data_IF_036965661869
#
_entry.id   IF_036965661869
#
_cell.length_a   1.000
_cell.length_b   1.000
_cell.length_c   1.000
_cell.angle_alpha   90.00
_cell.angle_beta   90.00
_cell.angle_gamma   90.00
#
_symmetry.space_group_name_H-M   'P 1'
#
loop_
_entity.id
_entity.type
_entity.pdbx_description
1 polymer ?
#
# COMPACT_ATOMS: atom_id res chain seq x y z
N UNK A 1 -28.63 -7.55 36.02
CA UNK A 1 -28.15 -7.49 35.22
C UNK A 1 -29.37 -7.30 33.80
N UNK A 2 -29.62 -6.98 32.60
CA UNK A 2 -30.40 -6.98 31.69
C UNK A 2 -29.23 -7.90 30.95
N UNK A 3 -29.13 -8.84 30.38
CA UNK A 3 -28.26 -9.22 28.99
C UNK A 3 -28.12 -7.99 27.94
N UNK A 4 -27.56 -7.90 27.18
CA UNK A 4 -27.88 -7.31 25.83
C UNK A 4 -29.40 -8.21 25.07
N UNK A 5 -29.75 -7.12 24.59
CA UNK A 5 -31.02 -7.33 23.65
C UNK A 5 -30.36 -7.80 22.08
N UNK A 6 -31.23 -8.49 21.90
CA UNK A 6 -31.27 -9.36 20.30
C UNK A 6 -31.16 -8.06 19.45
N UNK A 7 -31.76 -7.21 19.32
CA UNK A 7 -31.91 -5.98 18.29
C UNK A 7 -30.43 -5.29 18.76
N UNK A 8 -30.12 -4.96 20.05
CA UNK A 8 -28.82 -3.94 20.45
C UNK A 8 -27.51 -5.03 19.60
N UNK A 9 -27.75 -6.25 19.78
CA UNK A 9 -26.79 -7.02 19.09
C UNK A 9 -26.63 -6.95 17.37
N UNK A 10 -27.72 -6.64 16.90
CA UNK A 10 -27.52 -6.71 15.07
C UNK A 10 -27.59 -5.30 15.08
N UNK A 11 -28.11 -4.09 15.74
CA UNK A 11 -27.45 -2.44 15.26
C UNK A 11 -25.92 -2.56 15.56
N UNK A 12 -25.41 -3.27 16.84
CA UNK A 12 -24.12 -3.27 16.83
C UNK A 12 -23.07 -3.68 15.95
N UNK A 13 -23.72 -4.90 15.28
CA UNK A 13 -23.27 -5.44 13.66
C UNK A 13 -23.37 -4.58 12.49
N UNK A 14 -24.79 -4.09 12.40
CA UNK A 14 -24.69 -3.12 10.94
C UNK A 14 -23.87 -2.27 11.40
N UNK A 15 -23.46 -1.31 12.27
CA UNK A 15 -22.79 -0.42 12.47
C UNK A 15 -21.02 -0.70 12.34
N UNK A 16 -20.77 -1.56 12.83
CA UNK A 16 -19.38 -2.44 12.55
C UNK A 16 -19.38 -2.49 11.44
N UNK A 17 -19.91 -2.86 10.38
CA UNK A 17 -20.22 -3.50 8.91
C UNK A 17 -20.02 -2.28 8.21
N UNK A 18 -21.10 -1.11 8.57
CA UNK A 18 -20.80 0.30 7.76
C UNK A 18 -19.42 0.83 7.79
N UNK A 19 -18.86 1.05 8.77
CA UNK A 19 -17.99 1.45 9.32
C UNK A 19 -16.56 0.59 8.48
N UNK A 20 -16.42 -0.55 8.58
CA UNK A 20 -15.89 -1.39 7.56
C UNK A 20 -15.79 -1.15 6.18
N UNK A 21 -17.44 -0.84 5.26
CA UNK A 21 -17.02 -0.32 4.21
C UNK A 21 -16.87 0.91 4.08
N UNK A 22 -16.84 1.91 4.99
CA UNK A 22 -16.53 3.30 4.97
C UNK A 22 -14.76 3.55 4.83
N UNK A 23 -14.41 2.48 5.69
CA UNK A 23 -12.65 2.83 6.08
C UNK A 23 -12.10 1.78 4.38
N UNK A 24 -12.81 0.68 4.41
CA UNK A 24 -12.05 0.18 2.94
C UNK A 24 -11.78 1.23 1.90
N UNK A 25 -12.86 1.57 1.75
CA UNK A 25 -13.16 2.26 0.17
C UNK A 25 -12.28 3.72 0.40
N UNK A 26 -12.19 4.37 1.97
CA UNK A 26 -10.47 5.47 1.85
C UNK A 26 -9.27 4.80 2.24
N UNK A 27 -9.24 3.27 2.39
CA UNK A 27 -8.21 2.72 1.88
C UNK A 27 -7.76 2.21 0.64
N UNK A 28 -8.81 1.85 -0.16
CA UNK A 28 -8.63 1.67 -1.93
C UNK A 28 -8.54 3.03 -1.97
N UNK A 29 -8.77 4.45 -2.05
CA UNK A 29 -8.07 6.00 -2.63
C UNK A 29 -6.93 6.08 -2.28
N UNK A 30 -6.72 5.59 -0.78
CA UNK A 30 -5.45 5.99 -0.22
C UNK A 30 -3.69 4.38 -1.13
N UNK A 31 -4.66 3.57 -1.25
CA UNK A 31 -3.91 2.52 -2.01
C UNK A 31 -3.65 2.50 -3.32
N UNK A 32 -4.37 2.87 -4.06
CA UNK A 32 -4.29 3.68 -5.62
C UNK A 32 -3.26 4.79 -5.74
N UNK A 33 -3.62 6.19 -4.55
CA UNK A 33 -2.86 7.45 -4.34
C UNK A 33 -0.85 6.65 -4.08
N UNK A 34 -1.25 5.89 -3.83
CA UNK A 34 0.52 5.26 -3.25
C UNK A 34 1.21 4.77 -4.36
N UNK A 35 0.44 3.71 -4.90
CA UNK A 35 0.83 3.34 -6.30
C UNK A 35 1.20 3.78 -7.48
N UNK A 36 0.10 5.31 -7.44
CA UNK A 36 1.03 6.00 -8.32
C UNK A 36 2.15 6.26 -8.20
N UNK A 37 2.40 6.95 -7.11
CA UNK A 37 3.52 7.82 -6.73
C UNK A 37 4.27 6.99 -6.64
N UNK A 38 4.56 5.46 -6.25
CA UNK A 38 5.95 4.83 -6.11
C UNK A 38 5.89 4.54 -7.60
N UNK A 39 4.63 3.68 -8.80
CA UNK A 39 5.52 3.48 -10.15
C UNK A 39 6.33 4.97 -10.22
N UNK A 40 5.40 6.39 -10.19
CA UNK A 40 6.12 7.57 -10.61
C UNK A 40 7.76 7.76 -10.57
N UNK A 41 7.72 7.35 -9.59
CA UNK A 41 9.42 7.74 -8.74
C UNK A 41 9.91 6.46 -8.70
N UNK A 42 9.74 4.98 -8.59
CA UNK A 42 10.95 4.28 -9.25
C UNK A 42 11.10 4.49 -11.09
N UNK A 43 9.59 5.03 -11.93
CA UNK A 43 10.13 5.16 -13.22
C UNK A 43 11.35 6.11 -13.56
N UNK A 44 11.05 7.32 -12.31
CA UNK A 44 12.11 8.34 -12.51
C UNK A 44 14.05 7.40 -12.36
N UNK A 45 14.26 6.35 -12.06
CA UNK A 45 15.43 5.82 -11.65
C UNK A 45 15.44 5.00 -13.10
N UNK A 46 14.52 4.20 -13.37
CA UNK A 46 14.71 2.87 -14.36
C UNK A 46 14.42 3.05 -15.51
N UNK A 47 14.31 4.65 -15.65
CA UNK A 47 13.83 5.00 -17.31
C UNK A 47 14.32 4.61 -18.49
N UNK A 48 15.09 3.76 -18.31
CA UNK A 48 16.13 3.01 -20.03
C UNK A 48 16.07 1.64 -19.14
N UNK A 49 15.96 1.04 -18.28
CA UNK A 49 15.78 -0.36 -18.22
C UNK A 49 13.84 -1.30 -18.62
N UNK A 50 14.32 -2.01 -19.53
CA UNK A 50 13.23 -2.92 -19.69
C UNK A 50 12.93 -4.05 -18.36
N UNK A 51 11.72 -3.78 -18.22
CA UNK A 51 11.23 -4.64 -16.79
C UNK A 51 12.30 -4.16 -15.60
N UNK A 52 12.79 -2.48 -15.09
CA UNK A 52 13.56 -2.33 -14.16
C UNK A 52 12.93 -2.78 -12.97
N UNK A 53 11.96 -2.95 -13.06
CA UNK A 53 11.66 -3.66 -11.30
C UNK A 53 11.78 -5.00 -11.23
N UNK A 54 12.61 -5.91 -12.07
CA UNK A 54 12.81 -7.15 -11.64
C UNK A 54 14.24 -7.22 -11.79
N UNK A 55 15.02 -5.65 -12.06
CA UNK A 55 16.58 -5.41 -11.46
C UNK A 55 16.61 -5.30 -10.14
N UNK A 56 17.81 -6.23 -9.66
CA UNK A 56 18.03 -6.38 -8.10
C UNK A 56 18.15 -4.75 -8.15
N UNK A 57 19.42 -4.31 -8.75
CA UNK A 57 20.36 -2.92 -8.75
C UNK A 57 19.44 -1.96 -8.43
N UNK A 58 18.19 -1.98 -8.52
CA UNK A 58 17.28 -0.78 -8.39
C UNK A 58 16.53 -0.75 -6.63
N UNK A 59 16.97 -1.69 -6.25
CA UNK A 59 16.56 -1.76 -5.04
C UNK A 59 17.62 -1.65 -3.57
N UNK A 60 17.15 -1.22 -2.37
CA UNK A 60 18.07 -1.27 -1.08
C UNK A 60 18.98 -2.42 -0.93
N UNK A 61 20.45 -2.39 -1.09
CA UNK A 61 20.94 -3.72 -1.06
C UNK A 61 21.55 -4.40 0.79
N UNK A 62 21.11 -3.58 1.44
CA UNK A 62 20.98 -3.89 2.74
C UNK A 62 19.67 -4.99 2.66
N UNK A 63 18.96 -4.60 2.24
CA UNK A 63 17.90 -5.65 2.03
C UNK A 63 17.58 -7.03 1.49
N UNK A 64 18.41 -7.45 0.79
CA UNK A 64 18.83 -8.55 -0.36
C UNK A 64 17.67 -9.61 -0.61
N UNK A 65 17.75 -9.84 1.22
CA UNK A 65 16.80 -10.91 1.15
C UNK A 65 15.41 -10.73 1.12
N UNK A 66 14.72 -9.73 1.07
CA UNK A 66 13.77 -9.65 0.52
C UNK A 66 13.40 -8.67 -0.61
N UNK A 67 14.64 -8.26 -1.11
CA UNK A 67 14.22 -8.12 -2.87
C UNK A 67 14.10 -9.52 -3.56
N UNK A 68 14.72 -10.06 -3.04
CA UNK A 68 14.41 -11.87 -4.32
C UNK A 68 12.93 -11.97 -3.90
N UNK A 69 12.06 -11.92 -2.35
CA UNK A 69 10.80 -12.43 -2.44
C UNK A 69 10.11 -11.60 -3.27
N UNK A 70 10.25 -10.47 -3.34
CA UNK A 70 9.19 -9.19 -4.11
C UNK A 70 9.90 -9.61 -5.76
N UNK A 71 11.06 -9.40 -5.70
CA UNK A 71 11.64 -9.87 -8.00
C UNK A 71 10.60 -10.86 -8.03
N UNK A 72 10.55 -12.26 -7.32
CA UNK A 72 9.77 -13.39 -7.71
C UNK A 72 8.12 -12.86 -7.66
N UNK A 73 7.97 -12.52 -6.75
CA UNK A 73 6.20 -12.03 -6.88
C UNK A 73 6.00 -11.18 -8.03
N UNK A 74 6.77 -10.25 -8.35
CA UNK A 74 6.86 -9.36 -9.51
C UNK A 74 6.53 -10.20 -10.67
N UNK A 75 7.63 -10.92 -10.98
CA UNK A 75 8.05 -12.02 -11.76
C UNK A 75 6.39 -13.42 -11.87
N UNK A 76 5.93 -13.42 -11.27
CA UNK A 76 4.90 -14.32 -11.05
C UNK A 76 3.70 -13.45 -11.38
N UNK A 77 3.59 -11.98 -11.00
CA UNK A 77 2.14 -11.56 -11.59
C UNK A 77 2.70 -11.21 -13.04
N UNK A 78 3.96 -11.50 -13.66
CA UNK A 78 3.88 -10.90 -15.05
C UNK A 78 3.24 -12.24 -15.49
N UNK A 79 4.23 -13.35 -15.57
CA UNK A 79 3.91 -14.63 -15.56
C UNK A 79 2.55 -15.37 -15.62
N UNK A 80 1.55 -15.40 -14.84
CA UNK A 80 0.36 -15.61 -14.18
C UNK A 80 -0.29 -14.57 -15.27
N UNK A 81 -0.27 -12.96 -15.69
CA UNK A 81 -0.99 -12.62 -16.52
C UNK A 81 -0.65 -12.17 -17.97
N UNK A 82 0.32 -12.36 -18.01
CA UNK A 82 0.51 -13.16 -19.48
C UNK A 82 -0.01 -14.25 -20.29
N UNK A 83 -0.87 -15.05 -19.93
CA UNK A 83 -1.28 -16.30 -20.17
C UNK A 83 -2.93 -15.58 -20.65
N UNK A 84 -3.32 -14.60 -20.32
CA UNK A 84 -4.73 -14.15 -20.30
C UNK A 84 -4.72 -12.89 -21.87
N UNK A 85 -5.36 -12.83 -22.40
CA UNK A 85 -5.46 -11.93 -23.26
C UNK A 85 -6.37 -10.55 -23.30
N UNK A 86 -7.09 -10.83 -22.24
CA UNK A 86 -7.44 -10.04 -21.94
C UNK A 86 -7.36 -8.67 -20.73
N UNK A 87 -5.78 -8.61 -20.45
CA UNK A 87 -5.28 -7.91 -19.94
C UNK A 87 -4.66 -6.70 -19.97
N UNK A 88 -3.90 -5.84 -19.88
CA UNK A 88 -3.21 -4.53 -20.06
C UNK A 88 -1.80 -5.02 -20.08
N UNK A 89 -1.22 -5.97 -18.91
CA UNK A 89 0.05 -6.89 -18.87
C UNK A 89 0.33 -7.55 -20.19
N UNK A 90 -0.46 -8.41 -20.87
CA UNK A 90 -1.07 -9.47 -22.18
C UNK A 90 -0.49 -8.47 -23.02
N UNK A 91 -1.35 -7.11 -22.89
CA UNK A 91 -0.97 -6.05 -24.32
C UNK A 91 0.17 -5.57 -24.59
N UNK A 92 0.37 -5.07 -23.53
CA UNK A 92 2.05 -4.38 -23.23
C UNK A 92 3.37 -5.35 -23.98
N UNK A 93 3.43 -6.83 -23.04
CA UNK A 93 4.36 -7.86 -23.64
C UNK A 93 3.89 -7.91 -24.99
N UNK A 94 3.04 -8.21 -25.75
CA UNK A 94 2.97 -8.47 -27.06
C UNK A 94 3.23 -7.27 -28.26
N UNK A 95 2.92 -6.01 -27.53
CA UNK A 95 2.66 -4.89 -28.61
C UNK A 95 3.74 -4.08 -28.36
N UNK A 96 4.31 -4.09 -27.18
CA UNK A 96 5.85 -3.04 -26.58
C UNK A 96 6.85 -4.13 -26.08
N UNK A 97 6.99 -5.39 -26.38
CA UNK A 97 8.14 -6.61 -25.82
C UNK A 97 8.55 -5.29 -24.41
N UNK A 98 7.42 -4.89 -23.24
CA UNK A 98 8.02 -4.23 -21.98
C UNK A 98 6.31 -3.81 -21.57
N UNK A 99 6.71 -3.89 -19.68
CA UNK A 99 5.45 -4.12 -19.27
C UNK A 99 6.05 -2.47 -18.62
N UNK A 100 5.41 -1.49 -18.43
CA UNK A 100 6.42 -0.23 -17.68
C UNK A 100 5.18 -0.14 -16.12
N UNK A 101 6.00 -0.07 -15.08
CA UNK A 101 5.90 -0.15 -13.65
C UNK A 101 4.35 0.44 -13.60
N UNK A 102 3.96 1.62 -13.60
CA UNK A 102 2.68 1.93 -13.81
C UNK A 102 1.78 1.56 -14.40
N UNK A 103 1.87 0.01 -15.31
CA UNK A 103 1.03 -0.92 -15.83
C UNK A 103 1.08 -2.10 -14.93
N UNK A 104 2.02 -1.94 -14.30
CA UNK A 104 2.38 -3.07 -13.41
C UNK A 104 2.04 -3.25 -11.83
N UNK A 105 1.81 -2.08 -11.36
CA UNK A 105 1.42 -1.30 -10.15
C UNK A 105 -0.32 -1.55 -9.57
N UNK A 106 -0.89 -1.76 -10.80
CA UNK A 106 -2.61 -2.19 -11.09
C UNK A 106 -2.25 -3.59 -10.57
N UNK A 107 -1.78 -4.67 -10.84
CA UNK A 107 -2.04 -5.49 -10.29
C UNK A 107 -1.30 -5.75 -9.04
N UNK A 108 -0.56 -5.21 -8.24
CA UNK A 108 -0.46 -4.92 -6.79
C UNK A 108 -1.26 -5.00 -5.87
N UNK A 109 -1.34 -6.09 -5.28
CA UNK A 109 -2.47 -6.07 -4.00
C UNK A 109 -1.23 -5.73 -2.30
N UNK A 110 -1.87 -5.25 -2.13
CA UNK A 110 -1.49 -3.69 -0.56
C UNK A 110 0.12 -4.47 0.11
N UNK A 111 0.07 -5.38 0.05
CA UNK A 111 1.06 -6.18 0.37
C UNK A 111 2.39 -6.23 -0.49
N UNK A 112 2.22 -6.19 -1.75
CA UNK A 112 3.17 -6.32 -2.53
C UNK A 112 3.68 -4.98 -2.52
N UNK A 113 2.83 -3.83 -2.92
CA UNK A 113 3.02 -2.20 -2.69
C UNK A 113 3.80 -1.70 -1.64
N UNK A 114 3.32 -2.41 -0.39
CA UNK A 114 4.18 -2.39 0.59
C UNK A 114 5.64 -2.84 0.84
N UNK A 115 5.72 -4.05 0.50
CA UNK A 115 7.00 -4.17 -0.05
C UNK A 115 7.57 -3.96 -0.81
N UNK A 116 6.67 -3.03 -2.30
CA UNK A 116 8.17 -2.40 -3.06
C UNK A 116 8.51 -0.99 -2.91
N UNK A 117 7.43 -0.54 -1.93
CA UNK A 117 8.43 0.70 -1.54
C UNK A 117 9.09 0.68 0.32
N UNK A 118 9.40 -0.55 1.08
CA UNK A 118 9.86 -0.69 1.91
C UNK A 118 11.18 -1.50 1.20
N UNK A 119 11.74 -1.85 0.14
CA UNK A 119 12.59 -2.18 -0.80
C UNK A 119 13.24 -1.23 -1.68
N UNK A 120 12.23 -0.28 -2.03
CA UNK A 120 13.53 0.55 -2.63
C UNK A 120 14.49 1.77 -1.97
N UNK A 121 15.70 2.30 -2.60
CA UNK A 121 16.78 2.78 -2.01
C UNK A 121 15.68 4.06 -1.33
N UNK A 122 16.57 4.30 -0.13
CA UNK A 122 16.14 4.97 1.03
C UNK A 122 15.98 6.92 0.12
N UNK A 123 16.73 7.14 -0.77
CA UNK A 123 16.54 8.36 -1.60
C UNK A 123 14.86 8.53 -2.31
N UNK A 124 14.81 7.35 -2.84
CA UNK A 124 13.42 6.90 -3.17
C UNK A 124 12.22 7.16 -2.39
N UNK A 125 11.76 6.33 -1.40
CA UNK A 125 11.36 6.83 -0.42
C UNK A 125 11.07 7.96 0.25
N UNK A 126 11.69 8.50 0.37
CA UNK A 126 11.83 9.92 1.24
C UNK A 126 11.44 10.67 -0.18
N UNK A 127 11.59 10.60 -1.48
CA UNK A 127 10.77 11.38 -2.29
C UNK A 127 9.38 11.32 -2.40
N UNK A 128 8.83 9.70 -2.57
CA UNK A 128 7.55 9.08 -2.26
C UNK A 128 6.77 9.69 -0.91
N UNK A 129 7.71 10.22 0.11
CA UNK A 129 7.32 10.39 1.71
C UNK A 129 6.73 12.07 1.12
N UNK A 130 7.61 12.73 0.82
CA UNK A 130 7.23 14.04 0.35
C UNK A 130 5.92 14.33 -0.65
N UNK A 131 5.93 13.66 -1.43
CA UNK A 131 4.94 13.18 -2.69
C UNK A 131 3.62 13.13 -1.65
N UNK A 132 3.34 12.10 -0.81
CA UNK A 132 2.46 11.97 0.30
C UNK A 132 1.66 13.01 0.91
N UNK A 133 2.54 14.21 1.22
CA UNK A 133 2.05 15.61 1.84
C UNK A 133 1.15 15.53 1.50
N UNK A 134 0.93 16.51 0.33
CA UNK A 134 -0.12 16.71 0.05
C UNK A 134 -1.11 16.02 -0.01
N UNK A 135 -0.88 14.74 -0.22
CA UNK A 135 -3.02 14.09 -0.10
C UNK A 135 -3.69 14.05 0.96
N UNK A 136 -2.07 14.01 1.94
CA UNK A 136 -2.25 14.32 3.87
C UNK A 136 -2.83 14.90 3.93
N UNK A 137 -2.27 16.51 3.48
CA UNK A 137 -3.10 17.73 4.43
C UNK A 137 -4.31 17.96 3.27
N UNK A 138 -4.39 17.49 1.85
CA UNK A 138 -5.96 17.54 1.35
C UNK A 138 -7.04 16.55 2.35
N UNK A 139 -6.85 15.71 2.93
CA UNK A 139 -7.73 14.65 3.25
C UNK A 139 -7.26 14.56 5.02
N UNK A 140 -6.08 14.95 5.62
CA UNK A 140 -6.52 16.25 6.96
C UNK A 140 -6.17 17.20 7.34
N UNK A 141 -7.09 18.10 7.28
CA UNK A 141 -6.95 19.51 7.84
C UNK A 141 -6.11 19.78 9.18
N UNK A 142 -5.00 20.65 8.80
CA UNK A 142 -4.14 21.09 9.69
C UNK A 142 -3.19 19.94 10.16
N UNK A 143 -2.32 19.15 9.52
CA UNK A 143 -1.41 18.48 9.51
C UNK A 143 0.04 19.29 8.82
N UNK A 144 0.80 19.75 9.69
CA UNK A 144 2.22 20.44 9.58
C UNK A 144 2.92 20.17 10.46
N UNK A 145 3.33 18.19 10.05
CA UNK A 145 4.18 17.93 10.68
C UNK A 145 5.49 17.09 9.36
N UNK A 146 6.10 17.03 9.84
CA UNK A 146 7.21 16.13 8.62
C UNK A 146 6.69 14.67 8.57
N UNK A 147 6.98 13.96 7.37
CA UNK A 147 6.82 12.60 7.39
C UNK A 147 7.44 12.13 7.00
N UNK A 148 8.66 11.85 7.28
CA UNK A 148 9.89 10.79 7.52
C UNK A 148 9.82 9.55 6.73
N UNK A 149 10.94 9.25 6.32
CA UNK A 149 10.31 7.51 5.86
C UNK A 149 9.86 6.66 6.62
N UNK A 150 10.37 6.81 8.00
CA UNK A 150 9.99 5.84 9.27
C UNK A 150 8.95 6.07 9.69
N UNK A 151 8.18 7.01 9.46
CA UNK A 151 6.50 7.62 9.53
C UNK A 151 5.64 6.89 8.36
N UNK A 152 6.29 7.16 7.33
CA UNK A 152 5.44 6.29 6.26
C UNK A 152 5.53 5.35 6.05
N UNK A 153 6.47 4.60 6.36
CA UNK A 153 6.28 3.45 6.42
C UNK A 153 5.67 2.38 7.76
N UNK A 154 5.35 3.26 8.75
CA UNK A 154 4.70 2.44 9.74
C UNK A 154 3.26 2.77 9.63
N UNK A 155 2.96 4.27 8.75
CA UNK A 155 2.08 4.40 8.68
C UNK A 155 0.88 3.39 7.09
N UNK A 156 2.10 3.19 6.43
CA UNK A 156 1.16 2.37 5.02
C UNK A 156 0.90 0.78 5.87
N UNK A 157 2.01 0.16 6.87
CA UNK A 157 2.06 -0.64 7.59
C UNK A 157 0.39 -1.27 8.79
N UNK A 158 0.45 0.30 9.35
CA UNK A 158 -0.96 0.28 9.68
C UNK A 158 -1.97 0.13 8.79
N UNK A 159 -2.15 1.21 7.73
CA UNK A 159 -3.38 0.63 6.66
C UNK A 159 -3.42 -0.63 6.57
N UNK A 160 -2.20 -1.18 6.30
CA UNK A 160 -2.49 -2.44 5.80
C UNK A 160 -2.57 -3.83 7.23
N UNK A 161 -2.70 -3.66 7.85
CA UNK A 161 -2.92 -3.69 8.87
C UNK A 161 -4.83 -4.14 9.27
N UNK A 162 -5.31 -2.57 8.88
CA UNK A 162 -6.66 -2.19 9.06
C UNK A 162 -7.46 -2.27 8.07
N UNK A 163 -6.44 -2.77 6.78
CA UNK A 163 -7.54 -3.17 5.87
C UNK A 163 -7.62 -4.69 6.07
N UNK A 164 -6.72 -5.55 6.56
CA UNK A 164 -7.09 -6.71 6.60
C UNK A 164 -7.99 -7.22 7.64
N UNK A 165 -8.08 -6.38 8.62
CA UNK A 165 -9.26 -6.90 9.76
C UNK A 165 -10.90 -6.07 9.29
N UNK A 166 -10.72 -4.90 8.34
CA UNK A 166 -12.05 -4.92 7.85
C UNK A 166 -12.61 -6.38 7.03
N UNK A 167 -11.30 -6.46 6.09
CA UNK A 167 -11.49 -7.63 4.79
C UNK A 167 -11.73 -9.25 5.47
N UNK A 168 -11.32 -9.57 7.12
CA UNK A 168 -11.39 -10.69 7.52
C UNK A 168 -11.98 -10.74 8.48
N UNK A 169 -12.85 -9.73 8.52
CA UNK A 169 -14.42 -9.61 9.61
C UNK A 169 -13.90 -10.03 11.21
N UNK A 170 -12.95 -9.49 11.63
CA UNK A 170 -12.80 -9.58 12.80
C UNK A 170 -12.97 -7.99 13.39
N UNK A 171 -13.65 -8.11 14.81
CA UNK A 171 -14.37 -6.99 15.48
C UNK A 171 -12.90 -5.51 15.78
N UNK A 172 -14.02 -4.61 15.16
CA UNK A 172 -13.05 -3.62 14.43
C UNK A 172 -13.22 -2.60 15.79
N UNK A 173 -14.05 -2.81 16.90
CA UNK A 173 -14.32 -2.17 17.86
C UNK A 173 -13.04 -2.44 18.71
N UNK A 174 -12.49 -3.66 18.99
CA UNK A 174 -11.94 -3.87 20.22
C UNK A 174 -10.18 -4.21 19.29
N UNK A 175 -9.75 -3.40 17.82
CA UNK A 175 -8.53 -3.19 17.28
C UNK A 175 -7.52 -2.43 17.57
N UNK A 176 -6.65 -2.83 18.26
CA UNK A 176 -5.02 -1.84 18.24
C UNK A 176 -4.15 -2.03 17.29
N UNK A 177 -4.63 -1.23 16.79
CA UNK A 177 -2.74 -1.41 15.94
C UNK A 177 -1.31 -1.60 16.66
N UNK A 178 -0.66 -2.52 15.77
CA UNK A 178 0.32 -3.23 16.50
C UNK A 178 1.65 -2.37 16.69
N UNK A 179 1.54 -0.91 15.99
CA UNK A 179 2.78 -0.21 15.95
C UNK A 179 2.47 1.27 16.52
N UNK A 180 3.37 1.59 17.66
CA UNK A 180 2.03 3.04 17.89
C UNK A 180 2.89 4.06 16.69
N UNK A 181 1.92 4.72 16.56
CA UNK A 181 1.86 6.26 16.07
C UNK A 181 2.80 6.93 16.82
N UNK A 182 3.78 7.52 16.76
CA UNK A 182 4.81 8.25 17.88
C UNK A 182 4.48 9.53 18.08
N UNK A 183 3.53 9.93 17.67
CA UNK A 183 3.12 11.35 17.65
C UNK A 183 1.22 11.97 18.30
N UNK A 184 0.91 11.08 19.61
CA UNK A 184 -0.20 11.67 20.03
C UNK A 184 0.47 10.59 21.63
N UNK A 185 1.64 11.44 22.18
CA UNK A 185 1.90 11.87 23.93
C UNK A 185 2.01 13.33 23.68
N UNK A 186 0.47 13.74 23.74
CA UNK A 186 0.74 15.39 24.40
C UNK A 186 1.63 15.42 25.41
N UNK A 187 2.48 16.92 25.25
CA UNK A 187 3.74 17.24 26.53
C UNK A 187 2.43 17.56 27.77
N UNK A 188 2.24 17.01 28.81
CA UNK A 188 1.53 17.91 30.01
C UNK A 188 2.46 19.28 30.06
#
# INVERSE_FOLDING_TARGET
MSGASFDEIRELYWFDKEIKQILLDGILNAEHHLKFIAAYRFAEISQNEKYGYLNIGNYDHEKLNYDWKLISKLSQILSSNCKYNNNTIYHNIHTHNDVPIWVLVDFFDFGTLRAFIRDLPHSVQNKIAVDCIGFIQDNVPGFDSAFPVEIMNSFIKNIHETRNICAHNKHLLKFECRSDVTYCRGRD
#
